data_IF_454393156990
#
_entry.id   IF_454393156990
#
_cell.length_a   1.000
_cell.length_b   1.000
_cell.length_c   1.000
_cell.angle_alpha   90.00
_cell.angle_beta   90.00
_cell.angle_gamma   90.00
#
_symmetry.space_group_name_H-M   'P 1'
#
loop_
_entity.id
_entity.type
_entity.pdbx_description
1 polymer ?
#
# COMPACT_ATOMS: atom_id res chain seq x y z
N UNK A 1 15.53 29.95 -21.20
CA UNK A 1 14.60 30.45 -19.67
C UNK A 1 13.15 28.99 -19.91
N UNK A 2 14.60 28.31 -19.21
CA UNK A 2 13.76 26.68 -19.33
C UNK A 2 12.21 26.79 -17.87
N UNK A 3 11.13 26.02 -18.78
CA UNK A 3 10.29 26.46 -17.95
C UNK A 3 10.63 25.52 -16.54
N UNK A 4 10.39 26.57 -15.48
CA UNK A 4 9.99 25.37 -13.92
C UNK A 4 8.43 24.87 -13.95
N UNK A 5 8.65 23.53 -14.34
CA UNK A 5 7.74 22.61 -14.34
C UNK A 5 6.88 22.48 -12.25
N UNK A 6 6.17 23.25 -12.44
CA UNK A 6 5.49 23.44 -11.16
C UNK A 6 5.16 22.52 -10.59
N UNK A 7 5.87 22.25 -8.89
CA UNK A 7 5.81 20.48 -8.62
C UNK A 7 4.31 20.49 -7.71
N UNK A 8 4.12 19.46 -8.94
CA UNK A 8 2.50 18.68 -8.45
C UNK A 8 2.62 17.55 -7.48
N UNK A 9 2.86 17.82 -5.91
CA UNK A 9 2.54 16.49 -4.88
C UNK A 9 1.37 15.67 -5.11
N UNK A 10 2.12 14.45 -5.47
CA UNK A 10 0.89 13.27 -5.08
C UNK A 10 0.92 12.14 -3.84
N UNK A 11 0.09 11.77 -4.16
CA UNK A 11 0.23 10.49 -2.80
C UNK A 11 1.01 9.43 -3.59
N UNK A 12 2.32 8.93 -2.88
CA UNK A 12 2.97 8.12 -3.24
C UNK A 12 2.48 6.96 -2.86
N UNK A 13 1.70 6.54 -1.32
CA UNK A 13 1.61 5.23 -0.85
C UNK A 13 0.67 5.05 0.12
N UNK A 14 -0.25 4.50 0.24
CA UNK A 14 -0.76 4.35 1.26
C UNK A 14 -0.22 2.93 2.36
N UNK A 15 -0.61 3.06 3.68
CA UNK A 15 0.11 2.25 4.35
C UNK A 15 -1.01 1.45 5.27
N UNK A 16 -1.43 0.02 5.48
CA UNK A 16 -2.62 0.00 6.67
C UNK A 16 -1.08 -1.05 7.35
N UNK A 17 -1.96 -0.49 8.73
CA UNK A 17 -1.47 -1.97 9.87
C UNK A 17 -2.37 -3.35 9.46
N UNK A 18 -1.67 -4.71 10.16
CA UNK A 18 -2.32 -5.35 9.74
C UNK A 18 -1.93 -6.55 10.90
N UNK A 19 -2.62 -7.36 11.76
CA UNK A 19 -2.19 -8.28 12.29
C UNK A 19 -1.82 -9.54 11.96
N UNK A 20 -2.24 -9.62 11.09
CA UNK A 20 -2.19 -11.07 10.04
C UNK A 20 -0.68 -11.06 9.39
N UNK A 21 -0.61 -12.25 8.72
CA UNK A 21 0.27 -11.89 7.14
C UNK A 21 -0.04 -11.14 6.06
N UNK A 22 1.22 -10.22 6.18
CA UNK A 22 1.20 -9.15 5.39
C UNK A 22 0.99 -9.81 3.73
N UNK A 23 1.57 -10.71 3.10
CA UNK A 23 1.23 -11.34 2.10
C UNK A 23 0.01 -12.03 2.03
N UNK A 24 -0.52 -12.68 2.80
CA UNK A 24 -2.61 -13.31 2.68
C UNK A 24 -3.01 -12.08 2.33
N UNK A 25 -2.54 -10.41 3.16
CA UNK A 25 -3.65 -9.22 2.66
C UNK A 25 -3.32 -8.85 1.39
N UNK A 26 -1.68 -9.31 1.21
CA UNK A 26 -1.54 -8.97 0.09
C UNK A 26 -2.05 -9.23 -1.46
N UNK A 27 -2.14 -10.71 -1.37
CA UNK A 27 -2.71 -11.46 -2.13
C UNK A 27 -4.12 -11.38 -2.33
N UNK A 28 -4.85 -11.38 -1.43
CA UNK A 28 -6.06 -10.47 -1.34
C UNK A 28 -6.56 -9.57 -2.24
N UNK A 29 -5.85 -8.52 -1.98
CA UNK A 29 -5.82 -7.21 -2.22
C UNK A 29 -5.44 -7.17 -4.16
N UNK A 30 -4.41 -7.91 -3.84
CA UNK A 30 -4.09 -8.26 -5.48
C UNK A 30 -5.02 -8.84 -6.56
N UNK A 31 -5.73 -9.59 -5.78
CA UNK A 31 -6.50 -10.84 -6.75
C UNK A 31 -8.16 -9.12 -7.42
N UNK A 32 -8.39 -8.91 -5.99
CA UNK A 32 -9.52 -7.94 -5.84
C UNK A 32 -9.33 -6.71 -7.24
N UNK A 33 -7.93 -5.84 -6.70
CA UNK A 33 -7.67 -4.66 -7.50
C UNK A 33 -7.02 -5.48 -8.90
N UNK A 34 -6.70 -6.60 -9.33
CA UNK A 34 -5.61 -6.40 -10.09
C UNK A 34 -4.08 -6.04 -10.42
N UNK A 35 -3.81 -5.32 -9.23
CA UNK A 35 -2.47 -5.21 -9.00
C UNK A 35 -1.44 -6.08 -8.69
N UNK A 36 -0.15 -6.21 -9.28
CA UNK A 36 0.85 -7.07 -8.74
C UNK A 36 1.61 -6.55 -7.36
N UNK A 37 1.73 -7.61 -6.31
CA UNK A 37 2.42 -7.84 -5.51
C UNK A 37 4.33 -7.62 -5.86
N UNK A 38 4.38 -7.28 -5.15
CA UNK A 38 5.75 -6.84 -4.74
C UNK A 38 7.01 -7.78 -5.31
N UNK A 39 7.73 -8.02 -6.15
CA UNK A 39 8.58 -8.99 -6.21
C UNK A 39 9.39 -9.72 -4.74
N UNK A 40 9.30 -8.78 -4.17
CA UNK A 40 10.18 -9.10 -3.31
C UNK A 40 9.35 -8.89 -1.68
N UNK A 41 8.55 -9.01 -1.93
CA UNK A 41 7.50 -9.47 -0.93
C UNK A 41 7.13 -10.88 -0.97
N UNK A 42 7.23 -11.57 -0.20
CA UNK A 42 6.86 -13.12 0.29
C UNK A 42 6.40 -13.53 1.72
N UNK A 43 5.98 -14.63 1.42
CA UNK A 43 5.61 -14.83 2.86
C UNK A 43 5.96 -15.13 4.56
N UNK A 44 5.09 -14.44 5.29
CA UNK A 44 5.82 -14.42 6.54
C UNK A 44 6.50 -13.45 6.91
N UNK A 45 6.56 -12.58 5.87
CA UNK A 45 7.60 -10.86 5.84
C UNK A 45 6.86 -9.77 6.47
N UNK A 46 7.36 -8.81 6.99
CA UNK A 46 6.78 -7.87 8.34
C UNK A 46 5.88 -6.72 6.97
N UNK A 47 5.76 -7.03 6.07
CA UNK A 47 5.47 -6.39 5.03
C UNK A 47 5.21 -6.65 4.02
N UNK A 48 4.00 -5.97 2.82
CA UNK A 48 3.68 -6.62 1.87
C UNK A 48 3.17 -5.71 0.90
N UNK A 49 3.67 -5.03 -0.02
CA UNK A 49 3.38 -4.23 -1.00
C UNK A 49 2.87 -4.31 -2.69
N UNK A 50 1.76 -3.42 -2.46
CA UNK A 50 0.83 -3.86 -4.36
C UNK A 50 1.52 -2.67 -5.13
N UNK A 51 1.96 -2.43 -5.82
CA UNK A 51 2.06 -1.51 -7.00
C UNK A 51 0.77 -1.34 -7.82
N UNK A 52 0.93 -0.30 -8.54
CA UNK A 52 -0.44 0.05 -9.50
C UNK A 52 0.21 0.30 -10.56
N UNK A 53 -0.18 -0.73 -11.71
CA UNK A 53 0.44 0.03 -12.76
C UNK A 53 0.06 0.90 -13.89
N UNK A 54 -0.69 1.74 -13.41
CA UNK A 54 -1.13 2.95 -13.96
C UNK A 54 -0.53 4.33 -13.25
N UNK A 55 0.21 3.66 -12.54
CA UNK A 55 0.90 5.17 -12.10
C UNK A 55 0.36 6.10 -10.58
N UNK A 56 -0.76 5.04 -10.29
CA UNK A 56 -1.20 5.43 -8.46
C UNK A 56 -0.60 5.07 -7.68
N UNK A 57 -1.34 5.29 -6.42
CA UNK A 57 -0.25 5.22 -5.17
C UNK A 57 -0.39 3.54 -4.79
N UNK A 58 0.64 2.85 -3.95
CA UNK A 58 1.19 2.24 -4.05
C UNK A 58 -0.20 1.75 -2.96
N UNK A 59 -0.23 0.50 -2.53
CA UNK A 59 -0.87 0.09 -1.14
C UNK A 59 0.24 -0.84 -0.16
N UNK A 60 0.74 -0.50 0.78
CA UNK A 60 1.65 -0.89 1.56
C UNK A 60 1.02 -1.46 3.16
N UNK A 61 1.20 -3.33 3.19
CA UNK A 61 0.76 -3.46 4.32
C UNK A 61 1.48 -3.78 5.27
N UNK A 62 1.65 -3.57 6.97
CA UNK A 62 2.87 -3.87 7.44
C UNK A 62 2.16 -3.80 8.73
N UNK A 63 2.75 -5.50 9.40
CA UNK A 63 2.59 -6.53 10.59
C UNK A 63 2.58 -5.47 11.73
N UNK A 64 1.72 -5.18 12.65
CA UNK A 64 1.93 -4.81 14.07
C UNK A 64 1.19 -5.61 15.02
N UNK A 65 1.33 -5.27 16.16
CA UNK A 65 0.63 -6.13 17.33
C UNK A 65 -0.30 -5.95 17.75
N UNK A 66 -1.02 -4.66 17.28
CA UNK A 66 -2.12 -3.85 17.67
C UNK A 66 -3.33 -4.40 16.87
N UNK A 67 -4.49 -5.02 17.52
CA UNK A 67 -5.84 -5.03 16.22
C UNK A 67 -6.24 -3.31 16.18
N UNK A 68 -7.25 -3.77 14.75
CA UNK A 68 -7.51 -2.43 14.61
C UNK A 68 -8.77 -2.12 16.02
N UNK A 69 -9.32 -0.84 16.19
CA UNK A 69 -9.99 -0.62 17.41
C UNK A 69 -11.11 0.24 16.12
N UNK A 70 -10.46 1.15 15.40
CA UNK A 70 -11.64 1.70 14.73
C UNK A 70 -11.68 1.85 13.20
N UNK A 71 -12.65 2.40 12.79
CA UNK A 71 -13.04 2.59 11.14
C UNK A 71 -11.71 3.61 10.73
N UNK A 72 -10.85 3.12 9.40
CA UNK A 72 -10.35 3.99 8.70
C UNK A 72 -11.14 5.42 8.54
N UNK A 73 -11.39 6.77 9.05
CA UNK A 73 -11.45 7.92 8.65
C UNK A 73 -10.28 9.00 8.34
N UNK A 74 -10.73 9.72 6.81
CA UNK A 74 -10.31 10.77 6.61
C UNK A 74 -10.98 12.05 6.70
N UNK A 75 -10.57 13.18 7.59
CA UNK A 75 -11.15 14.25 7.57
C UNK A 75 -10.35 15.19 6.56
N UNK A 76 -10.80 16.47 6.51
CA UNK A 76 -10.23 17.57 5.88
C UNK A 76 -10.58 19.19 6.97
#
# INVERSE_FOLDING_TARGET
MGESAGLNPTIRTLTFDCTGDPYDLGLFWSELLGRPLDDDSKPGDPEALLRDPSGGPTLLFVRVPEGKSAKNRIHF
#
